data_IF_750148016119
#
_entry.id   IF_750148016119
#
_cell.length_a   1.000
_cell.length_b   1.000
_cell.length_c   1.000
_cell.angle_alpha   90.00
_cell.angle_beta   90.00
_cell.angle_gamma   90.00
#
_symmetry.space_group_name_H-M   'P 1'
#
loop_
_entity.id
_entity.type
_entity.pdbx_description
1 polymer ?
#
# COMPACT_ATOMS: atom_id res chain seq x y z
N UNK A 1 -22.74 112.40 -7.36
CA UNK A 1 -23.77 111.70 -6.89
C UNK A 1 -23.35 110.28 -6.87
N UNK A 2 -23.69 109.28 -5.89
CA UNK A 2 -23.54 108.18 -5.18
C UNK A 2 -21.99 107.65 -4.96
N UNK A 3 -21.91 107.34 -3.33
CA UNK A 3 -20.74 106.50 -3.21
C UNK A 3 -21.09 105.20 -3.18
N UNK A 4 -20.34 104.16 -2.79
CA UNK A 4 -20.36 102.79 -2.24
C UNK A 4 -19.35 102.25 -2.65
N UNK A 5 -18.15 101.83 -2.10
CA UNK A 5 -17.68 100.97 -0.59
C UNK A 5 -17.52 99.37 -0.77
N UNK A 6 -17.20 98.60 -0.73
CA UNK A 6 -16.79 97.27 0.17
C UNK A 6 -16.48 96.25 -1.02
N UNK A 7 -15.85 95.01 -0.78
CA UNK A 7 -15.35 94.55 0.02
C UNK A 7 -14.77 93.12 -0.49
N UNK A 8 -14.39 92.32 0.39
CA UNK A 8 -14.23 90.83 0.11
C UNK A 8 -13.26 90.41 -1.34
N UNK A 9 -12.38 89.16 -1.21
CA UNK A 9 -11.66 88.54 -0.22
C UNK A 9 -11.80 86.67 -0.65
N UNK A 10 -10.59 85.60 -0.20
CA UNK A 10 -10.44 84.58 -0.81
C UNK A 10 -9.40 84.13 -1.53
N UNK A 11 -8.34 83.88 -1.64
CA UNK A 11 -7.94 82.70 -0.86
C UNK A 11 -7.94 81.15 -1.95
N UNK A 12 -6.27 80.57 -1.96
CA UNK A 12 -5.99 79.79 -1.94
C UNK A 12 -6.71 78.35 -2.69
N UNK A 13 -6.39 77.67 -3.80
CA UNK A 13 -5.98 76.10 -3.46
C UNK A 13 -5.17 75.50 -4.99
N UNK A 14 -3.86 74.95 -4.01
CA UNK A 14 -3.01 74.10 -5.41
C UNK A 14 -3.70 72.77 -5.74
N UNK A 15 -4.25 72.20 -7.03
CA UNK A 15 -4.57 71.48 -7.57
C UNK A 15 -3.72 70.50 -7.62
N UNK A 16 -3.17 69.74 -6.50
CA UNK A 16 -2.44 68.70 -6.77
C UNK A 16 -3.14 67.23 -7.46
N UNK A 17 -2.54 66.68 -8.58
CA UNK A 17 -3.31 65.95 -9.69
C UNK A 17 -2.83 64.39 -9.00
N UNK A 18 -3.60 63.82 -8.15
CA UNK A 18 -3.23 62.64 -7.40
C UNK A 18 -3.80 61.14 -8.82
N UNK A 19 -2.87 61.05 -9.70
CA UNK A 19 -2.99 60.14 -10.50
C UNK A 19 -3.56 58.91 -9.43
N UNK A 20 -4.79 58.77 -9.82
CA UNK A 20 -5.51 57.67 -9.42
C UNK A 20 -4.74 56.47 -10.62
N UNK A 21 -3.97 55.53 -10.25
CA UNK A 21 -3.56 54.67 -11.12
C UNK A 21 -4.57 53.57 -10.53
N UNK A 22 -5.74 53.58 -11.18
CA UNK A 22 -6.54 52.71 -10.77
C UNK A 22 -6.03 51.41 -11.35
N UNK A 23 -5.26 50.78 -10.63
CA UNK A 23 -5.18 49.19 -11.24
C UNK A 23 -6.62 48.51 -11.91
N UNK A 24 -6.78 47.77 -12.59
CA UNK A 24 -7.69 47.09 -12.68
C UNK A 24 -8.14 46.28 -11.92
N UNK A 25 -9.16 46.14 -11.07
CA UNK A 25 -9.45 45.01 -10.41
C UNK A 25 -9.75 43.69 -11.35
N UNK A 26 -8.98 43.23 -11.73
CA UNK A 26 -8.79 41.68 -12.48
C UNK A 26 -9.91 40.95 -12.21
N UNK A 27 -11.39 41.54 -12.20
CA UNK A 27 -12.25 40.61 -12.23
C UNK A 27 -12.72 39.72 -12.69
N UNK A 28 -11.58 38.70 -11.91
CA UNK A 28 -11.61 37.06 -11.85
C UNK A 28 -13.34 36.36 -11.91
N UNK A 29 -13.63 36.41 -13.21
CA UNK A 29 -15.49 35.92 -13.65
C UNK A 29 -15.34 34.24 -13.00
N UNK A 30 -14.82 33.55 -12.01
CA UNK A 30 -14.95 32.55 -11.55
C UNK A 30 -15.05 33.14 -9.83
N UNK A 31 -15.87 31.97 -9.19
CA UNK A 31 -15.79 32.00 -7.79
C UNK A 31 -14.68 32.11 -7.29
N UNK A 32 -14.50 33.29 -6.36
CA UNK A 32 -13.40 33.16 -5.61
C UNK A 32 -13.04 31.98 -4.43
N UNK A 33 -11.86 31.37 -4.11
CA UNK A 33 -11.91 30.32 -3.85
C UNK A 33 -11.61 30.57 -1.95
N UNK A 34 -12.08 29.65 -1.30
CA UNK A 34 -11.97 29.57 -0.08
C UNK A 34 -10.84 29.48 1.19
N UNK A 35 -9.95 30.08 1.70
CA UNK A 35 -9.01 29.94 2.41
C UNK A 35 -8.99 29.07 2.93
N UNK A 36 -7.72 28.26 2.82
CA UNK A 36 -7.71 26.33 2.96
C UNK A 36 -8.74 25.88 2.03
N UNK A 37 -8.96 26.03 1.08
CA UNK A 37 -9.95 25.40 -0.11
C UNK A 37 -8.79 24.34 -0.35
N UNK A 38 -8.94 22.78 -0.85
CA UNK A 38 -8.34 22.13 -1.12
C UNK A 38 -8.61 21.68 -3.00
N UNK A 39 -7.95 21.91 -4.07
CA UNK A 39 -8.32 21.29 -5.36
C UNK A 39 -7.40 20.79 -5.78
N UNK A 40 -7.68 19.68 -7.05
CA UNK A 40 -7.18 19.04 -7.44
C UNK A 40 -6.35 19.36 -9.47
N UNK A 41 -5.61 19.51 -9.73
CA UNK A 41 -5.04 20.28 -10.83
C UNK A 41 -4.21 19.58 -12.15
N UNK A 42 -4.91 19.89 -13.14
CA UNK A 42 -3.72 18.92 -13.66
C UNK A 42 -2.58 19.52 -14.61
N UNK A 43 -2.38 20.28 -14.13
CA UNK A 43 -0.92 21.25 -14.73
C UNK A 43 -0.29 20.93 -13.42
N UNK A 44 0.94 21.20 -13.90
CA UNK A 44 2.81 21.12 -12.69
C UNK A 44 2.55 22.24 -12.10
N UNK A 45 1.84 23.12 -11.15
CA UNK A 45 2.72 24.24 -10.79
C UNK A 45 1.15 24.59 -9.97
N UNK A 46 1.37 25.67 -8.91
CA UNK A 46 0.40 25.82 -7.92
C UNK A 46 0.76 27.65 -8.25
N UNK A 47 -0.71 27.79 -9.43
CA UNK A 47 -0.95 29.52 -9.42
C UNK A 47 -0.89 30.84 -8.14
N UNK A 48 -0.77 31.64 -8.21
CA UNK A 48 -0.42 32.63 -7.24
C UNK A 48 -2.05 32.67 -6.52
N UNK A 49 -1.74 33.15 -5.10
CA UNK A 49 -3.09 32.77 -4.42
C UNK A 49 -2.90 31.32 -3.89
N UNK A 50 -2.32 30.07 -4.21
CA UNK A 50 -2.16 28.93 -3.96
C UNK A 50 -0.63 28.13 -3.57
N UNK A 51 -0.67 26.98 -3.07
CA UNK A 51 0.41 26.50 -2.51
C UNK A 51 0.35 25.14 -2.99
N UNK A 52 1.47 24.51 -3.25
CA UNK A 52 1.24 22.32 -3.84
C UNK A 52 1.35 22.11 -1.95
N UNK A 53 0.26 21.04 -1.91
CA UNK A 53 0.20 20.49 -0.87
C UNK A 53 1.35 19.56 -0.27
N UNK A 54 2.23 19.74 -0.13
CA UNK A 54 3.90 19.03 -0.03
C UNK A 54 3.97 19.06 1.41
N UNK A 55 3.22 19.11 2.07
CA UNK A 55 3.86 19.04 3.94
C UNK A 55 4.59 20.86 4.30
N UNK A 56 4.51 21.61 2.81
CA UNK A 56 5.28 23.00 3.80
C UNK A 56 4.80 23.84 4.95
N UNK A 57 6.65 23.88 5.93
CA UNK A 57 6.02 24.72 7.06
C UNK A 57 5.68 26.07 6.54
N UNK A 58 4.88 26.71 7.17
CA UNK A 58 4.62 28.24 6.44
C UNK A 58 4.74 29.18 8.11
N UNK A 59 5.34 30.56 7.79
CA UNK A 59 4.68 31.04 9.05
C UNK A 59 3.51 31.93 9.41
N UNK A 60 3.03 31.72 10.86
CA UNK A 60 1.83 32.28 10.97
C UNK A 60 1.66 33.20 10.90
N UNK A 61 2.97 34.05 10.92
CA UNK A 61 2.45 35.88 10.65
C UNK A 61 2.32 35.88 9.79
N UNK A 62 2.62 35.60 8.27
CA UNK A 62 2.11 35.80 6.90
C UNK A 62 0.87 34.99 6.55
N UNK A 63 0.36 34.34 7.22
CA UNK A 63 -0.88 33.15 6.59
C UNK A 63 -1.61 33.25 8.06
N UNK A 64 -2.02 33.98 8.57
CA UNK A 64 -2.68 34.10 9.78
C UNK A 64 -3.98 33.53 9.55
N UNK A 65 -4.95 33.76 8.27
CA UNK A 65 -6.13 33.40 8.01
C UNK A 65 -6.12 31.87 7.75
N UNK A 66 -5.26 31.53 7.18
CA UNK A 66 -4.90 30.05 6.87
C UNK A 66 -4.65 29.03 8.17
N UNK A 67 -3.87 29.43 9.13
CA UNK A 67 -2.95 29.04 10.22
C UNK A 67 -4.66 28.99 11.19
N UNK A 68 -5.54 30.05 10.88
CA UNK A 68 -7.15 29.52 11.71
C UNK A 68 -7.36 28.44 11.63
N UNK A 69 -7.84 28.67 10.02
CA UNK A 69 -8.62 27.04 9.60
C UNK A 69 -8.00 25.71 10.49
N UNK A 70 -6.35 25.52 9.79
CA UNK A 70 -5.67 24.58 9.67
C UNK A 70 -5.10 24.05 11.24
N UNK A 71 -5.12 25.12 11.90
CA UNK A 71 -3.96 24.83 13.11
C UNK A 71 -2.78 24.14 13.01
N UNK A 72 -1.96 22.93 13.81
CA UNK A 72 -1.32 22.52 13.63
C UNK A 72 -1.60 20.90 13.57
N UNK A 73 -2.54 20.88 12.73
CA UNK A 73 -3.08 19.22 12.07
C UNK A 73 -2.02 19.26 11.64
N UNK A 74 -1.45 19.20 10.73
CA UNK A 74 -0.80 18.74 9.56
C UNK A 74 0.93 18.78 10.02
N UNK A 75 1.25 19.74 10.94
CA UNK A 75 2.65 19.72 11.81
C UNK A 75 3.05 21.58 12.06
N UNK A 76 4.36 21.60 12.10
CA UNK A 76 4.45 23.32 13.21
C UNK A 76 3.93 23.47 14.37
N UNK A 77 5.14 24.39 14.80
CA UNK A 77 5.01 24.75 16.30
C UNK A 77 3.97 25.06 17.07
N UNK A 78 3.28 25.69 16.18
CA UNK A 78 1.52 26.51 16.50
C UNK A 78 1.67 27.90 17.15
N UNK A 79 3.24 28.06 17.32
CA UNK A 79 3.48 29.67 18.05
C UNK A 79 3.63 30.52 16.78
N UNK A 80 5.40 30.25 15.82
CA UNK A 80 5.51 30.81 14.58
C UNK A 80 5.48 30.12 13.10
N UNK A 81 5.01 28.73 13.55
CA UNK A 81 5.34 27.99 11.78
C UNK A 81 3.77 26.64 12.49
N UNK A 82 3.07 26.82 11.08
CA UNK A 82 2.27 25.75 10.56
C UNK A 82 2.61 24.67 9.70
N UNK A 83 2.22 23.64 9.26
CA UNK A 83 2.42 23.42 8.24
C UNK A 83 1.23 22.84 7.52
N UNK A 84 1.25 22.80 5.80
CA UNK A 84 0.23 22.47 4.65
C UNK A 84 -0.21 20.59 4.92
N UNK A 85 -1.05 20.71 4.41
CA UNK A 85 -1.12 18.85 3.92
C UNK A 85 -0.32 18.37 3.11
N UNK A 86 0.46 17.42 3.37
CA UNK A 86 1.40 16.18 2.25
C UNK A 86 0.25 15.37 1.66
N UNK A 87 0.03 15.72 0.59
CA UNK A 87 -0.82 14.63 -0.21
C UNK A 87 -0.12 13.77 -0.91
N UNK A 88 1.45 13.73 -1.26
CA UNK A 88 2.35 12.75 -1.96
C UNK A 88 2.14 11.72 -1.56
N UNK A 89 1.30 10.78 -2.25
CA UNK A 89 1.27 9.54 -2.17
C UNK A 89 0.12 8.97 -1.23
N UNK A 90 -0.77 10.04 -1.13
CA UNK A 90 -2.08 9.67 -0.55
C UNK A 90 -3.03 10.07 -0.76
N UNK A 91 -3.85 9.22 -0.39
CA UNK A 91 -6.01 9.80 -0.49
C UNK A 91 -6.64 10.39 0.10
N UNK A 92 -7.22 11.16 0.07
CA UNK A 92 -8.26 12.10 0.82
C UNK A 92 -8.95 11.18 1.44
N UNK A 93 -9.38 11.33 2.89
CA UNK A 93 -10.57 10.16 3.09
C UNK A 93 -11.42 11.28 4.44
N UNK A 94 -12.13 11.11 4.24
CA UNK A 94 -13.31 12.20 5.55
C UNK A 94 -13.40 11.80 6.63
N UNK A 95 -13.14 12.56 7.49
CA UNK A 95 -12.83 12.64 9.03
C UNK A 95 -13.98 11.80 9.48
N UNK A 96 -13.87 10.93 10.81
CA UNK A 96 -15.08 10.96 11.68
C UNK A 96 -15.17 9.04 11.34
N UNK A 97 -16.21 8.08 12.17
CA UNK A 97 -16.10 6.88 11.54
C UNK A 97 -17.49 6.89 11.08
N UNK A 98 -16.93 6.07 9.97
CA UNK A 98 -18.41 5.15 9.52
C UNK A 98 -19.14 3.97 10.54
N UNK A 99 -20.16 3.78 10.71
CA UNK A 99 -20.52 2.48 11.16
C UNK A 99 -20.02 1.47 10.96
N UNK A 100 -19.20 0.70 11.79
CA UNK A 100 -18.53 -0.43 11.91
C UNK A 100 -17.43 -0.26 11.18
N UNK A 101 -16.92 0.85 10.84
CA UNK A 101 -15.48 1.54 10.64
C UNK A 101 -14.51 2.10 11.19
N UNK A 102 -13.64 2.01 10.87
CA UNK A 102 -12.29 3.14 11.67
C UNK A 102 -12.88 4.33 11.71
N UNK A 103 -12.51 4.89 13.05
CA UNK A 103 -12.57 6.35 13.25
C UNK A 103 -10.60 6.98 12.49
N UNK A 104 -11.56 7.89 11.29
CA UNK A 104 -9.97 9.19 11.28
C UNK A 104 -10.28 10.53 11.50
N UNK A 105 -9.57 10.71 11.97
CA UNK A 105 -8.60 12.14 12.82
C UNK A 105 -8.39 13.28 11.73
N UNK A 106 -8.87 14.40 11.61
CA UNK A 106 -8.06 15.44 10.61
C UNK A 106 -6.65 15.33 10.90
N UNK A 107 -6.12 15.70 9.77
CA UNK A 107 -4.45 15.51 9.85
C UNK A 107 -3.94 14.52 9.97
N UNK A 108 -4.38 13.25 10.40
CA UNK A 108 -3.64 11.65 10.62
C UNK A 108 -3.29 11.13 9.38
N UNK A 109 -1.82 10.91 9.27
CA UNK A 109 -1.65 10.22 8.46
C UNK A 109 -1.47 8.75 8.46
N UNK A 110 -2.41 7.85 7.61
CA UNK A 110 -1.83 6.30 7.82
C UNK A 110 -1.96 5.88 6.04
N UNK A 111 -1.86 4.20 6.57
CA UNK A 111 -1.82 3.27 5.20
C UNK A 111 -0.26 2.97 4.49
N UNK A 112 0.10 2.30 3.51
CA UNK A 112 1.53 1.88 3.20
C UNK A 112 0.99 1.83 1.46
N UNK A 113 1.66 2.26 0.57
CA UNK A 113 2.12 1.77 -0.95
C UNK A 113 2.41 0.59 -1.04
N UNK A 114 3.26 -0.52 -0.04
CA UNK A 114 3.41 -1.76 -0.41
C UNK A 114 2.98 -2.27 1.30
N UNK A 115 2.73 -3.19 0.73
CA UNK A 115 2.88 -4.30 2.02
C UNK A 115 3.25 -5.24 1.76
N UNK A 116 4.05 -5.85 2.67
CA UNK A 116 4.75 -7.50 3.02
C UNK A 116 3.86 -8.32 3.37
N UNK A 117 3.64 -9.33 2.53
CA UNK A 117 2.96 -10.74 3.24
C UNK A 117 3.51 -11.33 3.95
N UNK A 118 3.33 -11.15 5.22
CA UNK A 118 3.84 -12.23 6.16
C UNK A 118 3.22 -13.47 6.48
N UNK A 119 3.60 -14.47 7.02
CA UNK A 119 3.13 -16.01 7.41
C UNK A 119 1.35 -15.86 7.71
N UNK A 120 2.06 -14.43 8.63
CA UNK A 120 0.13 -14.54 9.53
C UNK A 120 -0.65 -13.75 8.49
N UNK A 121 -0.15 -12.76 7.61
CA UNK A 121 -0.79 -12.58 6.45
C UNK A 121 -1.56 -13.68 5.13
N UNK A 122 -1.03 -14.79 5.40
CA UNK A 122 -2.17 -15.93 4.73
C UNK A 122 -2.60 -16.68 5.58
N UNK A 123 -3.67 -17.26 4.98
CA UNK A 123 -4.41 -18.46 5.02
C UNK A 123 -3.72 -19.63 5.69
N UNK A 124 -3.68 -19.75 6.65
CA UNK A 124 -3.13 -20.77 7.62
C UNK A 124 -3.74 -22.29 6.06
N UNK A 125 -2.56 -22.79 5.51
CA UNK A 125 -3.13 -24.02 4.72
C UNK A 125 -1.47 -24.91 4.61
N UNK A 126 -1.66 -26.18 4.74
CA UNK A 126 -0.75 -27.11 4.68
C UNK A 126 -0.89 -28.08 2.66
N UNK A 127 0.37 -28.89 2.53
CA UNK A 127 0.46 -29.21 1.73
C UNK A 127 0.75 -30.92 2.35
N UNK A 128 -0.37 -31.36 2.51
CA UNK A 128 -0.06 -33.13 2.89
C UNK A 128 -0.18 -33.83 2.11
N UNK A 129 1.61 -34.30 1.76
CA UNK A 129 2.07 -35.69 1.57
C UNK A 129 2.08 -36.75 1.92
N UNK A 130 1.11 -37.61 1.62
CA UNK A 130 1.18 -38.93 2.23
C UNK A 130 1.70 -39.80 1.25
N UNK A 131 2.84 -40.74 2.17
CA UNK A 131 3.46 -41.94 1.44
C UNK A 131 2.81 -43.12 2.08
N UNK A 132 2.34 -43.91 1.90
CA UNK A 132 1.63 -45.58 1.99
C UNK A 132 2.61 -46.81 1.48
N UNK A 133 3.21 -47.02 2.47
CA UNK A 133 3.71 -48.54 1.73
C UNK A 133 3.46 -49.91 2.12
N UNK A 134 2.79 -50.74 0.96
CA UNK A 134 2.45 -51.49 1.69
C UNK A 134 2.88 -52.85 1.09
N UNK A 135 3.50 -53.68 1.98
CA UNK A 135 4.51 -55.22 2.08
C UNK A 135 3.60 -56.24 2.27
N UNK A 136 3.23 -56.97 1.57
CA UNK A 136 3.07 -58.66 1.60
C UNK A 136 3.68 -59.80 1.56
N UNK A 137 4.32 -59.89 2.96
CA UNK A 137 5.73 -60.74 2.59
C UNK A 137 5.00 -62.22 3.38
N UNK A 138 5.13 -63.26 3.21
CA UNK A 138 4.97 -64.52 3.47
C UNK A 138 6.27 -65.25 4.00
N UNK A 139 6.06 -65.32 5.18
CA UNK A 139 8.02 -65.94 5.57
C UNK A 139 7.77 -67.37 5.93
N UNK A 140 8.28 -68.10 5.93
CA UNK A 140 8.37 -69.75 6.52
C UNK A 140 8.83 -69.33 8.19
N UNK A 141 8.73 -70.22 8.82
CA UNK A 141 9.41 -69.91 10.38
C UNK A 141 10.64 -69.91 10.11
N UNK A 142 11.61 -68.93 10.81
CA UNK A 142 13.15 -68.80 10.48
C UNK A 142 13.41 -68.09 9.66
N UNK A 143 12.64 -67.65 8.71
CA UNK A 143 13.09 -67.00 7.47
C UNK A 143 12.72 -65.09 7.88
N UNK A 144 13.93 -64.62 7.11
CA UNK A 144 14.03 -63.00 7.60
C UNK A 144 13.60 -62.36 5.86
N UNK A 145 12.92 -61.16 5.68
CA UNK A 145 12.16 -60.84 4.57
C UNK A 145 12.44 -59.16 4.63
N UNK A 146 13.42 -58.78 3.55
CA UNK A 146 13.45 -57.34 3.27
C UNK A 146 12.47 -56.92 2.38
N UNK A 147 11.59 -55.41 2.67
CA UNK A 147 10.80 -54.65 1.68
C UNK A 147 11.41 -53.36 1.37
N UNK A 148 12.08 -53.15 0.27
CA UNK A 148 12.72 -52.21 -0.24
C UNK A 148 12.13 -51.64 -1.25
N UNK A 149 11.60 -50.25 -0.94
CA UNK A 149 11.11 -49.47 -2.55
C UNK A 149 12.14 -49.35 -3.57
N UNK A 150 11.34 -49.30 -4.98
CA UNK A 150 12.30 -49.19 -6.11
C UNK A 150 11.67 -48.04 -6.90
N UNK A 151 12.55 -47.27 -7.40
CA UNK A 151 12.24 -46.00 -8.41
C UNK A 151 12.76 -46.61 -10.06
N UNK A 152 12.99 -45.50 -11.06
CA UNK A 152 13.06 -45.69 -11.95
C UNK A 152 14.47 -44.80 -12.35
N UNK A 153 15.26 -45.53 -12.66
CA UNK A 153 16.76 -45.23 -13.17
C UNK A 153 16.97 -44.38 -14.54
N UNK A 154 15.69 -43.79 -15.08
CA UNK A 154 15.73 -42.98 -16.13
C UNK A 154 15.05 -41.19 -15.66
N UNK A 155 15.59 -40.24 -16.48
CA UNK A 155 14.77 -39.04 -16.32
C UNK A 155 13.18 -39.19 -16.40
N UNK A 156 12.74 -38.75 -15.26
CA UNK A 156 11.16 -38.43 -15.14
C UNK A 156 10.35 -37.72 -15.92
N UNK A 157 9.57 -38.28 -16.72
CA UNK A 157 8.93 -37.82 -18.19
C UNK A 157 7.64 -37.14 -17.76
N UNK A 158 7.07 -37.41 -16.43
CA UNK A 158 5.53 -37.36 -15.92
C UNK A 158 5.78 -36.60 -14.47
N UNK A 159 4.19 -35.76 -14.81
CA UNK A 159 4.15 -34.89 -13.14
C UNK A 159 3.55 -35.19 -12.33
N UNK A 160 2.91 -36.62 -12.56
CA UNK A 160 1.52 -37.16 -11.88
C UNK A 160 1.81 -38.40 -11.17
N UNK A 161 1.53 -38.55 -10.13
CA UNK A 161 1.89 -39.65 -9.08
C UNK A 161 0.83 -40.78 -9.29
N UNK A 162 -0.28 -40.84 -9.64
CA UNK A 162 -1.25 -41.81 -10.04
C UNK A 162 -0.58 -42.73 -11.33
N UNK A 163 -0.45 -43.88 -10.41
CA UNK A 163 0.06 -45.12 -11.31
C UNK A 163 1.57 -45.20 -11.63
N UNK A 164 2.13 -43.95 -11.24
CA UNK A 164 3.63 -44.14 -11.37
C UNK A 164 4.78 -44.08 -10.50
N UNK A 165 6.18 -44.51 -11.13
CA UNK A 165 6.75 -44.57 -10.14
C UNK A 165 7.90 -43.22 -10.14
N UNK A 166 8.69 -43.26 -8.97
CA UNK A 166 9.58 -42.27 -8.58
C UNK A 166 10.58 -42.61 -9.92
N UNK A 167 11.22 -41.09 -10.22
CA UNK A 167 12.41 -41.33 -10.96
C UNK A 167 13.17 -40.32 -11.07
N UNK A 168 14.64 -40.18 -11.73
CA UNK A 168 15.05 -38.80 -11.49
C UNK A 168 14.84 -37.29 -11.94
N UNK A 169 14.40 -36.81 -11.16
CA UNK A 169 13.99 -35.70 -11.17
C UNK A 169 14.82 -34.83 -12.37
N UNK A 170 14.18 -34.21 -13.61
CA UNK A 170 14.73 -34.00 -14.57
C UNK A 170 14.27 -32.16 -14.28
N UNK A 171 14.78 -31.34 -13.59
CA UNK A 171 14.37 -30.15 -13.22
C UNK A 171 13.17 -30.13 -12.10
N UNK A 172 12.57 -29.05 -12.40
CA UNK A 172 11.40 -29.07 -11.23
C UNK A 172 10.19 -29.06 -11.49
N UNK A 173 9.84 -29.95 -12.83
CA UNK A 173 8.94 -29.99 -13.28
C UNK A 173 7.87 -31.58 -13.51
N UNK A 174 9.12 -32.48 -13.35
CA UNK A 174 8.22 -33.60 -13.47
C UNK A 174 9.69 -34.62 -12.28
N UNK A 175 8.69 -35.64 -11.61
CA UNK A 175 9.56 -36.50 -10.66
C UNK A 175 8.88 -38.08 -10.84
N UNK A 176 8.11 -38.19 -11.65
CA UNK A 176 7.38 -39.89 -12.28
C UNK A 176 7.75 -40.51 -13.53
N UNK A 177 7.49 -41.20 -13.81
CA UNK A 177 7.68 -42.13 -14.74
C UNK A 177 6.69 -43.42 -14.96
N UNK A 178 6.33 -43.92 -16.28
CA UNK A 178 5.23 -44.84 -16.18
C UNK A 178 6.07 -45.69 -16.61
N UNK A 179 7.22 -45.63 -16.40
CA UNK A 179 8.26 -46.73 -17.18
C UNK A 179 8.22 -47.81 -15.02
N UNK A 180 8.27 -49.49 -15.41
CA UNK A 180 8.76 -50.30 -14.09
C UNK A 180 9.67 -49.86 -13.68
N UNK A 181 9.68 -49.77 -12.22
CA UNK A 181 10.90 -49.60 -10.94
C UNK A 181 12.00 -50.12 -11.20
N UNK A 182 13.27 -50.12 -11.51
CA UNK A 182 14.30 -50.77 -12.02
C UNK A 182 15.32 -50.71 -11.00
N UNK A 183 15.75 -49.68 -10.16
CA UNK A 183 16.86 -49.49 -9.21
C UNK A 183 15.99 -49.36 -7.69
N UNK A 184 16.45 -50.28 -6.78
CA UNK A 184 16.31 -50.10 -5.28
C UNK A 184 16.89 -48.48 -4.87
N UNK A 185 15.78 -47.91 -4.25
CA UNK A 185 16.25 -46.63 -3.64
C UNK A 185 17.10 -46.65 -2.25
N UNK A 186 17.62 -45.96 -2.25
CA UNK A 186 18.95 -45.84 -0.59
C UNK A 186 18.11 -47.08 0.52
N UNK A 187 18.73 -47.53 1.43
CA UNK A 187 18.50 -48.69 2.22
C UNK A 187 17.83 -47.62 3.39
N UNK A 188 17.95 -46.15 3.33
CA UNK A 188 17.38 -45.05 4.46
C UNK A 188 16.51 -45.13 3.78
N UNK A 189 15.42 -44.74 2.51
CA UNK A 189 14.49 -44.52 1.94
C UNK A 189 12.94 -44.74 2.68
N UNK A 190 13.26 -45.60 3.34
CA UNK A 190 12.38 -46.62 4.20
C UNK A 190 12.98 -47.79 4.22
N UNK A 191 13.27 -48.57 5.52
CA UNK A 191 13.39 -49.76 5.33
C UNK A 191 12.67 -50.61 6.71
N UNK A 192 11.95 -51.68 6.56
CA UNK A 192 11.42 -51.99 7.47
C UNK A 192 11.98 -53.56 7.53
N UNK A 193 12.65 -53.87 8.66
CA UNK A 193 12.86 -55.42 9.32
C UNK A 193 11.78 -55.80 9.54
N UNK A 194 11.26 -57.45 9.38
CA UNK A 194 10.51 -58.10 10.35
C UNK A 194 11.12 -59.42 10.16
N UNK A 195 10.87 -59.87 11.88
CA UNK A 195 11.37 -61.30 12.51
C UNK A 195 9.82 -62.09 13.40
N UNK A 196 9.53 -63.12 12.58
CA UNK A 196 8.63 -63.69 13.23
C UNK A 196 7.21 -64.06 12.40
N UNK A 197 6.18 -65.04 12.83
CA UNK A 197 5.15 -65.15 11.63
C UNK A 197 4.01 -64.14 11.41
N UNK A 198 3.77 -63.42 10.64
CA UNK A 198 2.24 -62.91 10.25
C UNK A 198 2.03 -61.41 10.44
N UNK A 199 3.08 -60.28 10.54
CA UNK A 199 3.09 -58.78 10.67
C UNK A 199 2.41 -58.23 9.57
N UNK A 200 1.12 -57.59 9.31
CA UNK A 200 0.87 -56.44 8.53
C UNK A 200 1.65 -55.08 9.15
N UNK A 201 2.17 -54.79 8.27
CA UNK A 201 2.89 -53.09 9.44
C UNK A 201 2.50 -52.54 7.94
N UNK A 202 1.50 -51.09 8.68
CA UNK A 202 1.38 -50.02 7.92
C UNK A 202 2.36 -49.10 8.34
N UNK A 203 3.33 -48.51 7.45
CA UNK A 203 3.84 -47.53 8.19
C UNK A 203 3.36 -45.89 7.58
N UNK A 204 3.04 -45.09 8.24
CA UNK A 204 2.73 -44.06 7.68
C UNK A 204 3.47 -42.81 8.06
N UNK A 205 4.30 -42.19 6.84
CA UNK A 205 4.87 -41.19 6.82
C UNK A 205 4.63 -39.97 6.79
N UNK A 206 4.62 -39.42 7.71
CA UNK A 206 3.97 -37.72 7.39
C UNK A 206 5.20 -36.90 6.89
N UNK A 207 4.88 -36.70 5.50
CA UNK A 207 6.10 -35.93 4.77
C UNK A 207 6.14 -34.26 5.34
N UNK A 208 6.22 -33.79 6.17
CA UNK A 208 6.61 -31.94 6.49
C UNK A 208 7.24 -31.31 4.79
N UNK A 209 5.80 -30.54 4.65
CA UNK A 209 6.01 -30.34 2.78
C UNK A 209 6.26 -28.48 3.95
N UNK A 210 7.55 -27.62 4.26
CA UNK A 210 7.31 -26.37 4.76
C UNK A 210 7.29 -24.99 4.24
N UNK A 211 6.40 -24.11 4.84
CA UNK A 211 5.97 -23.14 4.34
C UNK A 211 6.52 -22.79 3.09
N UNK A 212 5.68 -22.45 1.76
CA UNK A 212 6.53 -21.39 0.72
C UNK A 212 5.90 -20.22 0.79
N UNK A 213 6.80 -19.22 0.23
CA UNK A 213 6.59 -18.12 -0.10
C UNK A 213 7.40 -17.24 0.79
N UNK A 214 7.98 -16.26 -0.48
CA UNK A 214 9.70 -15.66 -0.04
C UNK A 214 9.61 -14.38 0.35
N UNK A 215 8.74 -14.02 1.27
CA UNK A 215 8.25 -12.61 1.75
C UNK A 215 8.46 -11.58 0.99
N UNK A 216 7.72 -11.37 -0.32
CA UNK A 216 8.05 -10.59 -1.31
C UNK A 216 7.24 -9.72 -0.68
N UNK A 217 7.45 -7.83 -1.55
CA UNK A 217 6.87 -7.00 -0.96
C UNK A 217 5.48 -6.83 -2.37
N UNK A 218 4.19 -6.46 -2.43
CA UNK A 218 3.21 -6.48 -3.22
C UNK A 218 2.93 -4.95 -3.37
N UNK A 219 2.30 -4.32 -4.41
CA UNK A 219 2.34 -3.19 -3.91
C UNK A 219 0.40 -3.30 -4.09
N UNK A 220 -0.35 -2.66 -2.64
CA UNK A 220 -1.64 -2.80 -2.58
C UNK A 220 -2.27 -1.36 -3.00
N UNK A 221 -1.42 -0.23 -3.64
CA UNK A 221 -2.04 1.02 -4.79
C UNK A 221 -2.91 0.35 -5.64
N UNK A 222 -4.31 0.84 -5.61
CA UNK A 222 -5.37 0.92 -6.91
C UNK A 222 -4.37 1.56 -8.17
N UNK A 223 -5.61 1.30 -9.14
CA UNK A 223 -4.75 1.75 -10.23
C UNK A 223 -4.99 3.64 -10.65
N UNK A 224 -4.28 4.35 -10.85
CA UNK A 224 -4.27 5.86 -10.30
C UNK A 224 -3.49 6.86 -11.48
N UNK A 225 -3.89 8.06 -11.51
CA UNK A 225 -3.59 9.00 -12.37
C UNK A 225 -2.88 10.22 -11.53
N UNK A 226 -1.97 10.65 -11.26
CA UNK A 226 -1.50 11.75 -10.70
C UNK A 226 -2.00 12.87 -11.21
N UNK A 227 -2.01 13.68 -10.92
CA UNK A 227 -2.73 15.30 -10.50
C UNK A 227 -1.93 16.19 -9.33
N UNK A 228 -1.68 17.27 -9.71
CA UNK A 228 -1.47 18.13 -8.44
C UNK A 228 -2.58 18.62 -7.44
N UNK A 229 -2.19 18.17 -6.22
CA UNK A 229 -3.13 18.96 -5.00
C UNK A 229 -2.08 20.48 -4.74
N UNK A 230 -3.41 21.07 -4.85
CA UNK A 230 -3.00 22.45 -4.48
C UNK A 230 -4.24 23.03 -2.99
N UNK A 231 -3.75 24.16 -2.61
CA UNK A 231 -4.92 24.82 -1.18
C UNK A 231 -4.90 26.25 -1.32
N UNK A 232 -5.52 26.81 -1.12
CA UNK A 232 -5.84 28.30 -1.51
C UNK A 232 -5.02 28.75 0.05
N UNK A 233 -4.32 29.59 -0.15
CA UNK A 233 -3.76 30.63 1.24
C UNK A 233 -4.05 32.15 1.09
N UNK A 234 -5.35 32.28 -0.17
CA UNK A 234 -5.69 34.05 -0.69
C UNK A 234 -6.69 33.11 -0.64
N UNK A 235 -8.19 33.82 -0.42
CA UNK A 235 -9.38 34.02 -0.81
C UNK A 235 -10.58 34.21 -0.03
N UNK A 236 -11.78 34.04 -0.05
CA UNK A 236 -12.43 33.85 0.92
C UNK A 236 -12.73 33.93 2.35
N UNK A 237 -12.43 34.41 3.40
CA UNK A 237 -12.43 33.27 4.81
C UNK A 237 -13.86 32.64 4.88
N UNK A 238 -13.91 31.49 5.09
CA UNK A 238 -15.41 30.77 5.12
C UNK A 238 -15.94 30.89 6.59
N UNK A 239 -17.33 31.72 6.76
CA UNK A 239 -17.71 31.61 8.05
C UNK A 239 -18.52 30.42 8.55
N UNK A 240 -18.00 30.26 9.77
CA UNK A 240 -18.30 29.26 10.62
C UNK A 240 -20.28 29.51 10.72
N UNK A 241 -21.12 28.85 10.50
CA UNK A 241 -22.60 28.68 10.68
C UNK A 241 -23.17 28.98 12.08
#
# INVERSE_FOLDING_TARGET
MKLSKKMQGFFSLTAAVMFMTTTPDNANAGMEPFVGEISYVAFNFAPQGWYQCDGQILPINQYQALFSLLGTNYGGDGTTTFALPDMRGKVPVHQGQHPGGSMFTLGQTSGAENVTLTLNNMPAHNHPATATSASTSALAPGGTATSTLKAVNSDADIKTAAGNSLANAKGLNSAYSASAPNVSMSSASIETTLDGLNIVTTTSTNVDVGVAGGSQPFSVMQPYTVVNCIIAWNGVYPSRP
#
